data_IF_413776743616
#
_entry.id   IF_413776743616
#
_cell.length_a   1.000
_cell.length_b   1.000
_cell.length_c   1.000
_cell.angle_alpha   90.00
_cell.angle_beta   90.00
_cell.angle_gamma   90.00
#
_symmetry.space_group_name_H-M   'P 1'
#
loop_
_entity.id
_entity.type
_entity.pdbx_description
1 polymer ?
#
# COMPACT_ATOMS: atom_id res chain seq x y z
N UNK A 1 1.96 2.28 -0.48
CA UNK A 1 1.11 1.53 -0.31
C UNK A 1 1.61 0.22 0.10
N UNK A 2 1.31 -0.66 1.54
CA UNK A 2 1.71 -2.45 1.52
C UNK A 2 -0.32 -2.79 1.03
N UNK A 3 -0.16 -4.13 1.34
CA UNK A 3 -1.76 -4.78 1.65
C UNK A 3 -1.71 -5.92 1.29
N UNK A 4 -2.37 -6.85 2.44
CA UNK A 4 -2.37 -8.09 2.75
C UNK A 4 -2.38 -8.96 1.35
N UNK A 5 -3.87 -8.77 0.82
CA UNK A 5 -4.12 -9.55 -0.53
C UNK A 5 -4.75 -9.27 -1.26
N UNK A 6 -4.17 -8.99 -2.69
CA UNK A 6 -5.21 -8.86 -4.09
C UNK A 6 -6.60 -9.40 -3.65
N UNK A 7 -7.57 -9.16 -4.31
CA UNK A 7 -9.21 -9.69 -4.61
C UNK A 7 -9.79 -9.65 -3.11
N UNK A 8 -8.97 -8.89 -2.05
CA UNK A 8 -10.19 -9.61 -1.07
C UNK A 8 -10.59 -7.91 -0.65
N UNK A 9 -11.68 -7.97 0.26
CA UNK A 9 -12.76 -6.92 -0.18
C UNK A 9 -12.12 -5.36 0.47
N UNK A 10 -11.61 -5.60 1.70
CA UNK A 10 -11.00 -4.11 2.06
C UNK A 10 -9.42 -3.64 1.34
N UNK A 11 -9.13 -4.45 0.97
CA UNK A 11 -7.57 -4.34 -0.01
C UNK A 11 -8.27 -3.58 -1.22
N UNK A 12 -9.70 -4.40 -1.81
CA UNK A 12 -9.95 -3.39 -3.04
C UNK A 12 -10.55 -2.25 -2.87
N UNK A 13 -11.02 -2.15 -1.91
CA UNK A 13 -11.66 -0.78 -1.06
C UNK A 13 -10.88 0.62 -1.01
N UNK A 14 -9.73 -0.29 -0.64
CA UNK A 14 -8.58 0.36 -0.04
C UNK A 14 -8.37 1.59 -1.40
N UNK A 15 -7.46 0.18 -2.31
CA UNK A 15 -7.00 0.23 -3.78
C UNK A 15 -7.75 1.30 -4.84
N UNK A 16 -9.33 1.17 -4.29
CA UNK A 16 -10.17 1.60 -5.18
C UNK A 16 -10.04 3.40 -4.87
N UNK A 17 -10.09 3.60 -4.02
CA UNK A 17 -10.40 4.80 -2.87
C UNK A 17 -8.96 5.89 -3.10
N UNK A 18 -7.90 4.90 -3.60
CA UNK A 18 -6.29 5.45 -3.94
C UNK A 18 -6.65 5.80 -5.24
N UNK A 19 -7.33 4.95 -6.05
CA UNK A 19 -7.51 5.37 -7.92
C UNK A 19 -8.10 6.05 -7.96
N UNK A 20 -9.58 6.60 -7.09
CA UNK A 20 -9.95 7.79 -7.02
C UNK A 20 -9.87 9.08 -6.90
N UNK A 21 -8.52 9.08 -5.79
CA UNK A 21 -8.16 10.19 -5.85
C UNK A 21 -6.88 10.63 -6.03
N UNK A 22 -5.78 9.91 -7.32
CA UNK A 22 -5.47 9.82 -7.75
C UNK A 22 -4.58 10.87 -8.16
N UNK A 23 -5.54 12.02 -8.37
CA UNK A 23 -5.29 13.83 -9.16
C UNK A 23 -4.75 14.24 -7.76
N UNK A 24 -5.12 14.17 -6.92
CA UNK A 24 -4.65 14.56 -5.56
C UNK A 24 -3.32 14.63 -5.30
N UNK A 25 -2.77 13.21 -5.32
CA UNK A 25 -1.21 13.13 -5.03
C UNK A 25 -0.68 13.48 -5.83
N UNK A 26 -0.93 13.28 -7.48
CA UNK A 26 -0.48 13.91 -8.31
C UNK A 26 -0.08 15.49 -8.28
N UNK A 27 -0.90 16.08 -7.52
CA UNK A 27 -1.03 17.66 -7.19
C UNK A 27 0.27 17.93 -6.30
N UNK A 28 0.54 17.06 -5.46
CA UNK A 28 0.69 16.82 -4.13
C UNK A 28 2.70 16.40 -4.69
N UNK A 29 2.96 16.17 -6.31
CA UNK A 29 4.18 15.83 -7.01
C UNK A 29 4.62 14.23 -6.02
N UNK A 30 3.80 13.70 -5.63
CA UNK A 30 3.72 12.40 -5.14
C UNK A 30 3.40 11.20 -6.37
N UNK A 31 3.93 10.28 -5.94
CA UNK A 31 3.97 8.70 -7.15
C UNK A 31 3.58 7.79 -5.90
N UNK A 32 2.68 7.04 -6.58
CA UNK A 32 1.92 6.22 -5.59
C UNK A 32 2.06 4.83 -5.96
N UNK A 33 2.31 3.90 -5.04
CA UNK A 33 3.13 2.64 -5.12
C UNK A 33 1.70 1.55 -4.58
N UNK A 34 1.27 0.65 -5.09
CA UNK A 34 0.74 -0.44 -4.08
C UNK A 34 2.26 -1.71 -3.78
N UNK A 35 1.91 -2.15 -2.59
CA UNK A 35 2.71 -3.56 -2.42
C UNK A 35 2.39 -4.20 -2.11
N UNK A 36 2.20 -6.08 -2.31
CA UNK A 36 1.72 -6.94 -1.82
C UNK A 36 2.45 -8.17 -1.58
N UNK A 37 2.53 -9.47 -1.60
CA UNK A 37 3.16 -10.40 -1.39
C UNK A 37 2.64 -11.31 -2.15
N UNK A 38 1.39 -11.10 -3.06
CA UNK A 38 0.91 -12.15 -4.26
C UNK A 38 1.96 -11.63 -5.50
N UNK A 39 1.36 -12.74 -6.32
CA UNK A 39 2.51 -13.35 -7.33
C UNK A 39 2.46 -11.55 -8.13
N UNK A 40 3.34 -11.31 -9.18
CA UNK A 40 3.40 -9.97 -10.42
C UNK A 40 1.99 -10.89 -10.95
N UNK A 41 1.81 -11.90 -11.50
CA UNK A 41 0.76 -12.37 -12.07
C UNK A 41 -0.75 -12.06 -11.59
N UNK A 42 -0.90 -12.34 -10.39
CA UNK A 42 -1.88 -12.46 -9.62
C UNK A 42 -2.61 -10.67 -9.77
N UNK A 43 -1.11 -10.01 -9.13
CA UNK A 43 -0.76 -7.85 -9.40
C UNK A 43 -1.73 -7.66 -10.72
N UNK A 44 -1.40 -8.56 -11.19
CA UNK A 44 -1.48 -7.88 -12.87
C UNK A 44 -2.89 -7.76 -13.24
N UNK A 45 -3.71 -9.35 -13.24
CA UNK A 45 -4.84 -9.45 -13.25
C UNK A 45 -5.78 -8.01 -12.33
N UNK A 46 -5.30 -8.05 -11.16
CA UNK A 46 -5.79 -7.55 -10.23
C UNK A 46 -5.98 -5.85 -10.40
N UNK A 47 -4.86 -5.26 -11.12
CA UNK A 47 -4.55 -3.96 -11.21
C UNK A 47 -5.66 -3.91 -12.73
N UNK A 48 -5.51 -4.53 -13.44
CA UNK A 48 -6.58 -4.52 -14.94
C UNK A 48 -8.02 -4.49 -14.35
N UNK A 49 -8.45 -5.52 -13.41
CA UNK A 49 -9.58 -5.57 -13.28
C UNK A 49 -10.20 -4.81 -12.42
N UNK A 50 -9.55 -3.63 -11.46
CA UNK A 50 -9.95 -2.98 -10.79
C UNK A 50 -9.59 -1.44 -11.26
N UNK A 51 -9.16 -1.30 -12.38
CA UNK A 51 -8.55 0.22 -13.44
C UNK A 51 -8.14 0.95 -12.17
N UNK A 52 -6.74 0.52 -12.03
CA UNK A 52 -5.75 0.86 -11.46
C UNK A 52 -5.16 1.53 -11.54
N UNK A 53 -5.01 2.77 -11.51
CA UNK A 53 -4.17 3.42 -12.18
C UNK A 53 -2.16 3.77 -11.78
N UNK A 54 -2.01 3.34 -10.92
CA UNK A 54 -0.61 3.63 -10.46
C UNK A 54 0.05 2.38 -10.06
N UNK A 55 1.09 2.12 -9.83
CA UNK A 55 1.80 0.46 -10.40
C UNK A 55 1.39 -0.14 -8.84
N UNK A 56 1.56 -1.50 -9.47
CA UNK A 56 1.50 -2.41 -8.31
C UNK A 56 2.68 -3.51 -8.23
N UNK A 57 3.37 -3.89 -6.98
CA UNK A 57 4.48 -4.33 -6.80
C UNK A 57 4.79 -5.67 -6.03
N UNK A 58 4.89 -6.68 -6.48
CA UNK A 58 5.42 -7.69 -5.95
C UNK A 58 6.22 -8.16 -5.32
N UNK A 59 5.96 -8.21 -3.68
CA UNK A 59 7.40 -8.49 -2.64
C UNK A 59 6.91 -9.97 -2.35
N UNK A 60 6.59 -10.77 -3.51
CA UNK A 60 6.41 -12.36 -3.02
C UNK A 60 7.39 -12.79 -2.21
N UNK A 61 9.02 -12.61 -2.09
CA UNK A 61 9.45 -13.08 -1.49
C UNK A 61 9.67 -12.50 -0.24
N UNK A 62 9.38 -11.47 -0.09
CA UNK A 62 8.93 -10.80 1.41
C UNK A 62 9.92 -9.90 1.87
N UNK A 63 11.04 -9.52 0.98
CA UNK A 63 11.86 -8.74 0.91
C UNK A 63 11.76 -7.35 1.44
N UNK A 64 10.86 -6.74 0.92
CA UNK A 64 10.30 -4.92 1.44
C UNK A 64 9.55 -5.36 2.60
N UNK A 65 8.86 -6.30 2.51
CA UNK A 65 7.95 -6.26 3.93
C UNK A 65 8.84 -6.42 4.91
N UNK A 66 9.47 -7.60 5.09
CA UNK A 66 10.60 -7.41 6.00
C UNK A 66 11.43 -6.59 6.42
N UNK A 67 11.88 -5.74 5.29
CA UNK A 67 12.61 -4.66 5.83
C UNK A 67 11.77 -3.24 5.84
N UNK A 68 10.40 -3.23 6.00
CA UNK A 68 10.12 -2.15 6.84
C UNK A 68 9.12 -2.76 7.89
N UNK A 69 9.54 -3.88 8.22
CA UNK A 69 8.78 -4.59 9.41
C UNK A 69 7.28 -4.57 9.68
N UNK A 70 6.78 -5.25 8.91
CA UNK A 70 5.17 -4.73 8.57
C UNK A 70 4.49 -6.32 8.25
N UNK A 71 5.19 -7.29 8.22
CA UNK A 71 4.60 -8.93 8.04
C UNK A 71 3.76 -9.08 9.60
N UNK A 72 2.47 -10.19 8.94
CA UNK A 72 1.88 -10.91 9.65
C UNK A 72 3.07 -12.08 9.96
N UNK A 73 2.65 -12.72 11.57
CA UNK A 73 3.26 -13.79 11.29
C UNK A 73 2.56 -15.03 11.19
N UNK A 74 0.91 -14.49 10.94
CA UNK A 74 0.07 -15.75 10.51
C UNK A 74 -1.07 -14.74 10.31
N UNK A 75 -2.26 -14.86 9.07
CA UNK A 75 -2.80 -14.05 8.36
C UNK A 75 -3.99 -15.58 8.26
N UNK A 76 -5.35 -14.72 8.14
CA UNK A 76 -6.54 -15.66 7.88
C UNK A 76 -5.75 -17.24 6.75
N UNK A 77 -7.18 -18.06 7.16
CA UNK A 77 -6.41 -19.22 6.49
C UNK A 77 -5.28 -19.96 6.81
N UNK A 78 -4.20 -19.35 7.60
CA UNK A 78 -2.95 -19.98 8.15
C UNK A 78 -1.66 -19.51 7.15
N UNK A 79 -2.21 -18.57 6.27
CA UNK A 79 -0.94 -17.61 5.74
C UNK A 79 0.04 -17.09 6.29
N UNK A 80 1.10 -17.67 6.32
CA UNK A 80 1.89 -16.90 6.52
C UNK A 80 2.99 -15.84 5.92
N UNK A 81 3.34 -14.84 6.73
CA UNK A 81 4.26 -14.27 6.03
C UNK A 81 3.69 -12.85 4.52
N UNK A 82 2.25 -12.89 5.33
CA UNK A 82 1.88 -11.86 4.30
C UNK A 82 1.65 -10.66 4.93
N UNK A 83 1.51 -9.53 4.15
CA UNK A 83 2.06 -8.14 4.33
C UNK A 83 0.50 -7.39 5.33
N UNK A 84 1.57 -6.46 6.55
CA UNK A 84 0.28 -6.31 7.16
C UNK A 84 -0.31 -4.38 6.02
N UNK A 85 -1.52 -4.36 6.36
CA UNK A 85 -2.13 -3.13 5.76
C UNK A 85 -1.12 -1.74 5.97
N UNK A 86 -0.36 -1.48 5.33
CA UNK A 86 0.60 0.01 6.06
C UNK A 86 0.62 0.74 4.62
N UNK A 87 1.06 2.32 5.53
CA UNK A 87 1.12 4.05 4.49
C UNK A 87 2.21 3.85 5.12
N UNK A 88 3.52 4.43 4.12
CA UNK A 88 4.93 4.88 4.01
C UNK A 88 4.56 6.38 3.24
N UNK A 89 5.10 7.36 3.93
CA UNK A 89 5.87 8.27 2.88
C UNK A 89 7.38 8.50 2.56
N UNK A 90 7.63 8.39 1.79
CA UNK A 90 8.97 8.42 1.41
C UNK A 90 9.36 9.60 0.98
N UNK A 91 10.07 10.36 1.07
CA UNK A 91 10.63 11.71 0.32
C UNK A 91 11.88 11.64 -0.55
N UNK A 92 12.31 12.78 -1.12
CA UNK A 92 13.53 12.68 -2.00
C UNK A 92 14.75 12.19 -1.65
N UNK A 93 14.85 11.86 -0.76
CA UNK A 93 16.16 11.65 0.00
C UNK A 93 16.15 9.90 0.43
N UNK A 94 14.95 9.74 0.57
CA UNK A 94 14.83 8.04 0.99
C UNK A 94 14.67 8.07 2.51
N UNK A 95 14.04 9.14 2.67
CA UNK A 95 13.93 8.91 4.57
C UNK A 95 12.36 8.97 4.28
N UNK A 96 12.11 7.93 5.37
CA UNK A 96 10.80 7.77 6.02
C UNK A 96 10.19 8.60 6.35
N UNK A 97 9.19 9.55 6.17
CA UNK A 97 8.75 10.84 7.18
C UNK A 97 7.30 10.39 7.42
N UNK A 98 6.58 9.35 7.21
CA UNK A 98 5.02 8.88 7.66
C UNK A 98 5.08 7.53 7.68
N UNK A 99 4.88 6.96 8.89
CA UNK A 99 4.92 5.43 8.83
C UNK A 99 3.56 4.93 9.59
N UNK A 100 2.84 4.26 8.87
CA UNK A 100 1.33 3.54 9.36
C UNK A 100 1.25 2.48 9.30
N UNK A 101 1.47 1.68 10.32
CA UNK A 101 1.49 -0.21 10.21
C UNK A 101 -0.18 -0.09 10.99
N UNK A 102 -1.03 -1.03 10.24
CA UNK A 102 -2.11 -1.25 10.84
C UNK A 102 -2.78 -3.06 11.60
N UNK A 103 -2.59 -3.12 12.78
CA UNK A 103 -2.69 -4.42 13.15
C UNK A 103 -3.46 -5.49 12.34
N UNK A 104 -4.81 -4.44 12.70
CA UNK A 104 -5.97 -5.15 12.01
C UNK A 104 -6.26 -4.83 10.49
N UNK A 105 -6.20 -5.61 9.75
CA UNK A 105 -6.68 -5.94 8.39
C UNK A 105 -8.38 -5.48 7.70
N UNK A 106 -8.50 -4.91 8.81
CA UNK A 106 -9.87 -4.31 8.70
C UNK A 106 -10.16 -2.67 8.50
N UNK A 107 -8.91 -2.24 9.21
CA UNK A 107 -8.60 -0.81 9.37
C UNK A 107 -7.78 -0.47 8.02
N UNK A 108 -8.15 0.74 7.79
CA UNK A 108 -7.69 1.76 6.60
C UNK A 108 -6.61 2.82 7.09
N UNK A 109 -5.20 2.64 6.63
CA UNK A 109 -4.70 4.22 6.75
C UNK A 109 -5.30 5.78 6.65
N UNK A 110 -4.75 6.58 7.84
CA UNK A 110 -5.14 7.68 7.78
C UNK A 110 -5.13 8.49 6.45
N UNK A 111 -5.11 8.69 4.86
CA UNK A 111 -5.18 8.75 3.58
C UNK A 111 -4.98 10.45 4.20
N UNK A 112 -6.03 10.88 4.92
CA UNK A 112 -5.62 12.72 5.48
C UNK A 112 -4.10 13.04 5.65
N UNK A 113 -3.59 11.85 6.67
CA UNK A 113 -2.45 12.31 7.58
C UNK A 113 -1.24 12.02 6.76
N UNK A 114 -1.55 11.13 5.52
CA UNK A 114 -0.50 10.72 4.42
C UNK A 114 -0.51 12.29 3.30
N UNK A 115 -2.20 12.76 3.05
CA UNK A 115 -1.79 13.68 2.34
C UNK A 115 -1.08 14.88 2.86
N UNK A 116 -1.42 15.66 4.50
CA UNK A 116 -1.11 16.34 4.96
C UNK A 116 0.37 16.50 4.71
N UNK A 117 1.15 15.26 5.22
CA UNK A 117 2.37 14.94 5.35
C UNK A 117 3.49 15.12 4.11
N UNK A 118 2.70 14.66 2.61
CA UNK A 118 2.70 15.12 1.45
C UNK A 118 3.04 17.12 1.30
N UNK A 119 2.30 17.63 1.73
CA UNK A 119 1.77 18.57 1.47
C UNK A 119 2.56 19.54 2.36
N UNK A 120 2.96 19.09 3.27
CA UNK A 120 4.38 19.74 4.29
C UNK A 120 6.25 19.38 3.26
N UNK A 121 5.89 17.98 2.72
CA UNK A 121 7.08 18.11 1.88
C UNK A 121 7.03 19.00 1.12
N UNK A 122 6.34 19.64 -0.44
CA UNK A 122 6.47 20.41 -0.71
C UNK A 122 6.38 22.00 -0.42
N UNK A 123 6.19 22.20 0.72
CA UNK A 123 6.47 23.36 1.16
C UNK A 123 7.97 23.22 1.83
#
# INVERSE_FOLDING_TARGET
>A
LFFPQAFTSVCTKELCAMRDSIADYNRLNASVVGISVDSPFTLDRFKAEQQLNFPLLSDFNKEASSAYGELYSEFVFGMKGVSKRAAFVIDKTGTVQYAEVLESAGDLPSFENVRNTLAQLEG
#
